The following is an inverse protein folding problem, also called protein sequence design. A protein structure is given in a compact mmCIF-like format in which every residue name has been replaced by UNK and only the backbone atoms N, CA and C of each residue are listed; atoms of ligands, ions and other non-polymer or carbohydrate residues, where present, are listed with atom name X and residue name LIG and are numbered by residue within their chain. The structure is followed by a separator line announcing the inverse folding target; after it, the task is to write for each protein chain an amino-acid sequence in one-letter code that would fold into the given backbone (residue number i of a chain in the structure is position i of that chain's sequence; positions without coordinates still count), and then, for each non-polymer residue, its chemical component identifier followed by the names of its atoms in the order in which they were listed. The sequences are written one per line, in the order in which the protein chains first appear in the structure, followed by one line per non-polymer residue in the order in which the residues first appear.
data_IF_694291198791
#
_entry.id   IF_694291198791
#
_cell.length_a   1.000
_cell.length_b   1.000
_cell.length_c   1.000
_cell.angle_alpha   90.00
_cell.angle_beta   90.00
_cell.angle_gamma   90.00
#
_symmetry.space_group_name_H-M   'P 1'
#
loop_
_entity.id
_entity.type
_entity.pdbx_description
1 polymer ?
#
# COMPACT_ATOMS: atom_id res chain seq x y z
N UNK A 1 1.57 -28.19 27.63
CA UNK A 1 1.18 -27.05 26.97
C UNK A 1 1.43 -25.31 27.60
N UNK A 2 1.90 -24.50 26.75
CA UNK A 2 2.68 -23.51 27.64
C UNK A 2 1.13 -22.70 27.45
N UNK A 3 1.24 -22.20 28.48
CA UNK A 3 -0.30 -21.40 29.06
C UNK A 3 0.45 -19.75 29.12
N UNK A 4 0.47 -18.95 28.79
CA UNK A 4 0.17 -17.02 29.18
C UNK A 4 -1.11 -16.56 29.41
N UNK A 5 -0.92 -15.35 30.48
CA UNK A 5 -2.13 -14.73 29.83
C UNK A 5 -1.22 -12.93 29.86
N UNK A 6 -2.24 -12.42 28.92
CA UNK A 6 -1.89 -10.91 28.39
C UNK A 6 -3.10 -10.27 28.53
N UNK A 7 -2.99 -9.13 28.74
CA UNK A 7 -4.22 -7.84 28.00
C UNK A 7 -4.76 -7.98 26.64
N UNK A 8 -3.89 -8.06 25.53
CA UNK A 8 -3.80 -8.16 24.39
C UNK A 8 -3.21 -8.56 23.30
N UNK A 9 -3.68 -9.82 22.68
CA UNK A 9 -3.60 -10.98 21.68
C UNK A 9 -3.18 -10.24 19.85
N UNK A 10 -2.22 -10.02 19.78
CA UNK A 10 -2.26 -9.16 17.86
C UNK A 10 -2.00 -10.48 17.71
N UNK A 11 -3.08 -11.17 16.45
CA UNK A 11 -2.43 -12.12 15.59
C UNK A 11 -2.08 -11.09 14.23
N UNK A 12 -1.02 -11.41 13.77
CA UNK A 12 -0.21 -10.62 12.20
C UNK A 12 0.48 -10.18 13.01
N UNK A 13 1.65 -10.12 12.24
CA UNK A 13 3.08 -9.20 12.36
C UNK A 13 3.04 -8.14 11.67
N UNK A 14 2.39 -8.15 10.50
CA UNK A 14 2.72 -6.73 9.48
C UNK A 14 2.45 -5.43 10.57
N UNK A 15 2.43 -4.67 9.30
CA UNK A 15 2.67 -2.69 9.75
C UNK A 15 1.96 -2.77 10.80
N UNK A 16 0.47 -3.21 10.19
CA UNK A 16 -0.61 -2.47 11.39
C UNK A 16 -0.55 -3.16 12.60
N UNK A 17 -0.59 -4.53 12.74
CA UNK A 17 -0.01 -5.74 13.71
C UNK A 17 0.89 -4.78 14.47
N UNK A 18 1.76 -5.02 14.13
CA UNK A 18 3.09 -4.37 15.10
C UNK A 18 2.73 -2.62 15.32
N UNK A 19 2.34 -1.85 14.55
CA UNK A 19 2.04 -0.44 15.30
C UNK A 19 1.39 -0.80 16.49
N UNK A 20 0.15 -1.37 16.40
CA UNK A 20 -1.24 -1.49 17.27
C UNK A 20 0.02 -2.29 18.45
N UNK A 21 0.58 -3.57 18.87
CA UNK A 21 0.89 -3.99 19.55
C UNK A 21 2.19 -3.17 19.72
N UNK A 22 2.85 -1.83 19.50
CA UNK A 22 4.00 -0.79 19.94
C UNK A 22 3.17 -0.24 21.01
N UNK A 23 2.11 0.61 20.24
CA UNK A 23 1.22 1.54 20.74
C UNK A 23 0.88 0.97 22.04
N UNK A 24 -0.20 -0.38 21.95
CA UNK A 24 -0.61 -0.99 23.10
C UNK A 24 0.17 -1.34 24.60
N UNK A 25 1.44 -1.65 24.33
CA UNK A 25 2.60 -1.87 24.91
C UNK A 25 3.20 -0.61 25.68
N UNK A 26 3.12 0.65 24.94
CA UNK A 26 3.54 2.08 25.37
C UNK A 26 2.56 2.53 25.87
N UNK A 27 1.42 2.16 26.35
CA UNK A 27 0.04 2.40 27.38
C UNK A 27 0.45 1.58 28.71
N UNK A 28 1.32 0.77 28.26
CA UNK A 28 1.45 -0.48 29.75
C UNK A 28 0.62 -1.94 29.97
N UNK A 29 0.28 -2.20 28.58
CA UNK A 29 -0.14 -3.09 28.46
C UNK A 29 0.51 -4.22 28.10
N UNK A 30 0.40 -5.30 28.64
CA UNK A 30 0.83 -6.67 28.10
C UNK A 30 0.41 -7.35 27.24
N UNK A 31 0.90 -7.34 26.18
CA UNK A 31 0.92 -7.59 24.63
C UNK A 31 1.24 -9.10 24.07
N UNK A 32 1.16 -9.77 22.99
CA UNK A 32 1.60 -11.11 22.98
C UNK A 32 1.14 -10.58 21.44
N UNK A 33 2.26 -11.07 20.46
CA UNK A 33 2.03 -10.65 18.69
C UNK A 33 2.46 -12.29 18.43
N UNK A 34 1.66 -12.57 16.93
CA UNK A 34 0.98 -14.16 16.96
C UNK A 34 1.29 -13.92 15.15
N UNK A 35 2.18 -14.55 14.48
CA UNK A 35 3.15 -14.87 13.19
C UNK A 35 2.88 -15.94 12.74
N UNK A 36 2.62 -16.17 11.47
CA UNK A 36 2.58 -17.66 10.84
C UNK A 36 3.82 -17.24 9.90
N UNK A 37 4.45 -16.70 9.93
CA UNK A 37 5.91 -16.31 9.43
C UNK A 37 7.09 -16.42 10.15
N UNK A 38 7.96 -17.60 9.29
CA UNK A 38 9.60 -17.02 10.36
C UNK A 38 9.84 -15.28 10.62
N UNK A 39 9.41 -14.64 9.66
CA UNK A 39 10.44 -13.20 10.50
C UNK A 39 8.62 -12.45 10.30
N UNK A 40 8.82 -11.08 10.86
CA UNK A 40 7.91 -10.15 10.89
C UNK A 40 8.03 -9.10 9.96
N UNK A 41 6.97 -8.43 9.77
CA UNK A 41 7.02 -7.36 8.52
C UNK A 41 5.79 -7.65 7.94
N UNK A 42 5.60 -8.49 7.23
CA UNK A 42 4.41 -8.82 6.69
C UNK A 42 5.13 -8.44 5.28
N UNK A 43 4.43 -7.93 3.92
CA UNK A 43 5.13 -7.85 2.49
C UNK A 43 6.50 -6.77 2.63
N UNK A 44 6.91 -5.82 4.17
CA UNK A 44 7.83 -5.65 4.09
C UNK A 44 9.45 -6.70 4.20
N UNK A 45 10.17 -6.14 2.96
CA UNK A 45 11.30 -6.55 3.27
C UNK A 45 12.43 -5.99 2.18
N UNK A 46 13.58 -5.41 2.85
CA UNK A 46 14.68 -4.80 2.26
C UNK A 46 15.70 -6.01 1.83
N UNK A 47 15.97 -5.97 0.91
CA UNK A 47 17.89 -6.63 0.26
C UNK A 47 18.84 -5.60 0.10
N UNK A 48 19.96 -6.42 0.69
CA UNK A 48 21.14 -5.77 0.33
C UNK A 48 21.89 -6.48 -0.13
N UNK A 49 22.52 -6.36 -1.94
CA UNK A 49 23.10 -7.45 -2.79
C UNK A 49 23.78 -6.40 -3.94
N UNK A 50 24.95 -6.79 -3.86
CA UNK A 50 25.94 -5.72 -4.73
C UNK A 50 26.18 -4.58 -4.92
N UNK A 51 25.86 -4.17 -4.07
CA UNK A 51 25.40 -2.42 -3.65
C UNK A 51 24.54 -1.95 -3.78
N UNK A 52 23.00 -2.73 -4.55
CA UNK A 52 21.98 -2.13 -4.39
C UNK A 52 21.43 -2.66 -3.16
N UNK A 53 20.27 -1.77 -2.54
CA UNK A 53 19.08 -1.52 -1.68
C UNK A 53 18.19 -2.12 -2.52
N UNK A 54 17.43 -2.86 -2.05
CA UNK A 54 15.95 -2.96 -2.77
C UNK A 54 14.41 -3.30 -2.13
N UNK A 55 13.99 -3.19 -2.28
CA UNK A 55 12.47 -3.63 -1.49
C UNK A 55 11.36 -4.70 -2.09
N UNK A 56 11.05 -5.57 -1.24
CA UNK A 56 10.49 -6.52 -1.75
C UNK A 56 8.83 -6.38 -1.06
N UNK A 57 7.92 -5.84 -2.46
CA UNK A 57 6.58 -5.33 -1.58
C UNK A 57 6.59 -3.89 -1.86
N UNK A 58 6.25 -3.15 -1.14
CA UNK A 58 5.90 -1.56 -0.95
C UNK A 58 7.24 -1.14 -1.04
N UNK A 59 7.44 0.06 -1.96
CA UNK A 59 8.94 0.44 -2.14
C UNK A 59 8.65 1.82 -1.14
N UNK A 60 7.87 2.63 -1.11
CA UNK A 60 7.71 3.83 -0.77
C UNK A 60 6.16 4.33 -0.30
N UNK A 61 6.46 4.90 1.35
CA UNK A 61 5.02 5.43 1.29
C UNK A 61 5.07 7.04 1.00
N UNK A 62 3.64 7.56 1.65
CA UNK A 62 3.35 9.11 2.11
C UNK A 62 3.14 9.29 2.94
N UNK A 63 3.65 10.49 3.91
CA UNK A 63 3.18 11.09 5.09
C UNK A 63 2.10 11.68 5.17
N UNK A 64 1.03 11.06 4.51
CA UNK A 64 -0.21 11.51 4.41
C UNK A 64 -1.14 11.75 5.83
N UNK A 65 -0.64 11.56 7.07
CA UNK A 65 -1.09 11.45 8.27
C UNK A 65 -0.29 11.78 9.33
N UNK A 66 -0.59 12.70 10.17
CA UNK A 66 0.39 12.69 11.26
C UNK A 66 1.31 11.76 11.96
N UNK A 67 0.55 10.48 12.01
CA UNK A 67 0.87 9.14 12.87
C UNK A 67 2.27 8.71 12.13
N UNK A 68 2.28 9.03 11.02
CA UNK A 68 3.73 8.50 10.14
C UNK A 68 5.31 8.89 11.25
N UNK A 69 4.73 10.11 10.96
CA UNK A 69 5.56 10.97 11.56
C UNK A 69 5.95 11.18 12.91
N UNK A 70 5.17 10.60 13.52
CA UNK A 70 4.87 10.53 15.11
C UNK A 70 5.49 8.85 15.84
N UNK A 71 5.34 7.57 14.61
CA UNK A 71 5.52 6.51 14.82
C UNK A 71 7.44 6.85 14.54
N UNK A 72 7.86 7.40 13.79
CA UNK A 72 9.48 7.81 13.23
C UNK A 72 10.18 8.57 14.60
N UNK A 73 9.35 9.53 15.11
CA UNK A 73 9.84 10.42 16.40
C UNK A 73 9.81 9.21 17.48
N UNK A 74 9.00 7.90 17.53
CA UNK A 74 8.91 7.40 18.85
C UNK A 74 10.01 6.09 18.88
N UNK A 75 10.53 5.60 17.73
CA UNK A 75 11.24 4.62 17.10
C UNK A 75 12.77 5.08 17.06
N UNK A 76 13.29 6.34 17.11
CA UNK A 76 14.17 7.09 17.03
C UNK A 76 14.65 6.25 18.68
N UNK A 77 16.29 5.97 18.32
CA UNK A 77 17.12 6.49 17.05
C UNK A 77 16.92 4.91 16.32
N UNK A 78 16.38 4.09 16.38
CA UNK A 78 16.30 2.76 16.18
C UNK A 78 16.29 2.76 14.72
N UNK A 79 15.09 3.03 14.32
CA UNK A 79 14.52 3.87 13.13
C UNK A 79 14.53 5.46 12.43
N UNK A 80 15.27 5.31 11.24
CA UNK A 80 15.37 7.17 10.88
C UNK A 80 14.48 7.41 9.45
N UNK A 81 13.45 8.53 9.75
CA UNK A 81 12.42 9.00 8.54
C UNK A 81 14.28 9.55 7.10
N UNK A 82 13.50 8.56 5.80
CA UNK A 82 14.39 9.24 4.91
C UNK A 82 13.33 9.91 3.72
N UNK A 83 12.83 11.09 3.84
CA UNK A 83 12.54 11.68 2.82
C UNK A 83 12.58 11.49 1.58
N UNK A 84 11.93 11.64 0.19
CA UNK A 84 12.53 11.50 -1.23
C UNK A 84 13.09 12.36 -1.45
N UNK A 85 14.54 12.56 -2.18
CA UNK A 85 15.21 14.03 -2.63
C UNK A 85 13.97 14.89 -3.43
N UNK A 86 14.42 15.68 -4.10
CA UNK A 86 13.54 16.85 -4.46
C UNK A 86 13.21 16.84 -5.77
N UNK A 87 14.30 16.15 -7.06
CA UNK A 87 14.25 15.75 -8.40
C UNK A 87 13.28 14.47 -7.95
N UNK A 88 12.71 13.61 -7.02
CA UNK A 88 11.64 12.60 -7.19
C UNK A 88 10.80 13.01 -7.49
N UNK A 89 10.57 14.37 -7.15
CA UNK A 89 9.05 15.19 -7.17
C UNK A 89 8.49 14.97 -8.98
N UNK A 90 8.87 15.00 -9.35
CA UNK A 90 9.45 14.68 -11.16
C UNK A 90 8.48 13.20 -11.34
N UNK A 91 7.08 13.08 -11.83
CA UNK A 91 6.13 12.10 -12.31
C UNK A 91 5.71 11.92 -13.43
N UNK A 92 5.82 10.75 -14.10
CA UNK A 92 6.20 10.47 -15.57
C UNK A 92 4.91 9.41 -15.82
N UNK A 93 4.48 9.75 -16.90
CA UNK A 93 3.14 9.18 -17.56
C UNK A 93 3.65 8.50 -18.89
N UNK A 94 3.65 7.19 -19.73
CA UNK A 94 4.22 6.74 -20.81
C UNK A 94 3.05 7.19 -21.81
N UNK A 95 3.89 7.77 -22.87
CA UNK A 95 2.37 7.87 -23.86
C UNK A 95 3.56 8.00 -25.15
N UNK A 96 3.06 7.29 -26.27
CA UNK A 96 3.54 6.79 -27.65
C UNK A 96 4.80 6.02 -27.52
N UNK A 97 5.78 6.90 -27.01
CA UNK A 97 7.40 6.17 -27.16
C UNK A 97 8.12 6.30 -26.33
N UNK A 98 7.22 7.44 -25.28
CA UNK A 98 8.74 8.47 -23.97
C UNK A 98 7.82 8.29 -23.04
N UNK A 99 8.20 8.61 -21.86
CA UNK A 99 7.87 9.50 -20.78
C UNK A 99 7.49 10.52 -20.97
N UNK A 100 6.62 11.10 -20.17
CA UNK A 100 6.29 12.93 -20.32
C UNK A 100 5.50 13.06 -18.85
N UNK A 101 6.05 13.90 -18.82
CA UNK A 101 5.92 15.01 -16.75
C UNK A 101 4.68 15.22 -16.60
N UNK A 102 4.18 14.41 -15.82
CA UNK A 102 2.87 15.28 -15.06
C UNK A 102 2.94 16.52 -15.14
N UNK A 103 1.99 17.49 -15.66
CA UNK A 103 2.37 19.09 -15.13
C UNK A 103 1.84 19.37 -13.69
N UNK A 104 2.56 20.25 -13.22
CA UNK A 104 2.84 20.75 -11.62
C UNK A 104 2.30 22.41 -11.74
N UNK A 105 2.01 22.86 -12.97
CA UNK A 105 1.56 23.97 -13.22
C UNK A 105 0.48 24.52 -13.87
N UNK A 106 -0.38 25.60 -14.10
CA UNK A 106 -0.72 25.53 -15.47
C UNK A 106 -0.57 26.04 -16.79
N UNK A 107 0.53 26.16 -16.74
CA UNK A 107 1.26 26.72 -18.23
C UNK A 107 1.71 24.63 -18.79
N UNK A 108 2.43 24.32 -17.84
CA UNK A 108 2.38 22.88 -17.83
C UNK A 108 1.07 21.76 -18.00
N UNK A 109 0.11 22.41 -17.94
CA UNK A 109 -1.60 21.49 -17.62
C UNK A 109 -1.92 22.00 -19.55
N UNK A 110 -1.51 23.26 -19.78
CA UNK A 110 -1.99 23.47 -21.08
C UNK A 110 -1.15 22.76 -22.41
N UNK A 111 0.44 22.86 -22.13
CA UNK A 111 0.97 22.59 -22.96
C UNK A 111 1.35 20.88 -23.16
N UNK A 112 0.78 20.46 -21.67
CA UNK A 112 1.66 18.89 -21.80
C UNK A 112 0.72 18.36 -23.36
N UNK A 113 1.73 16.87 -23.77
CA UNK A 113 0.21 16.13 -24.82
C UNK A 113 -0.38 15.17 -24.44
N UNK A 114 -0.51 14.93 -22.78
CA UNK A 114 -1.17 13.56 -22.19
C UNK A 114 -2.56 14.12 -22.24
N UNK A 115 -2.93 14.85 -22.23
CA UNK A 115 -4.71 15.36 -22.36
C UNK A 115 -5.27 15.95 -23.52
N UNK A 116 -5.85 15.75 -23.99
CA UNK A 116 -6.79 16.13 -25.46
C UNK A 116 -7.37 17.60 -25.41
N UNK A 117 -7.58 18.55 -25.99
CA UNK A 117 -8.07 19.66 -26.12
C UNK A 117 -9.20 20.34 -25.61
N UNK A 118 -9.90 19.51 -25.72
CA UNK A 118 -11.52 19.50 -25.21
C UNK A 118 -11.61 18.85 -23.93
N UNK A 119 -10.56 18.36 -23.40
CA UNK A 119 -10.69 18.00 -21.84
C UNK A 119 -10.21 18.60 -21.04
N UNK A 120 -9.20 19.50 -21.45
CA UNK A 120 -8.39 20.56 -20.95
C UNK A 120 -9.02 21.35 -20.87
N UNK A 121 -10.14 22.32 -21.78
CA UNK A 121 -11.20 22.79 -22.01
C UNK A 121 -12.35 22.54 -20.44
N UNK A 122 -12.32 21.09 -20.66
CA UNK A 122 -13.73 20.61 -19.93
C UNK A 122 -13.21 20.91 -18.28
N UNK A 123 -11.87 20.99 -17.65
CA UNK A 123 -11.51 20.85 -16.49
C UNK A 123 -12.44 22.16 -16.02
N UNK A 124 -12.30 23.42 -16.91
CA UNK A 124 -12.59 25.05 -16.48
C UNK A 124 -14.35 24.69 -16.12
N UNK A 125 -15.24 24.02 -16.46
CA UNK A 125 -16.30 23.45 -16.42
C UNK A 125 -16.81 22.99 -14.99
N UNK A 126 -15.66 22.33 -14.48
CA UNK A 126 -15.79 21.20 -13.24
C UNK A 126 -15.73 21.65 -12.06
N UNK A 127 -16.12 23.28 -11.67
CA UNK A 127 -17.08 23.58 -10.66
C UNK A 127 -18.65 23.79 -10.37
N UNK A 128 -18.89 23.45 -11.71
CA UNK A 128 -20.42 24.01 -12.29
C UNK A 128 -21.16 22.54 -12.76
N UNK A 129 -20.67 21.29 -12.79
CA UNK A 129 -21.01 20.23 -12.60
C UNK A 129 -21.96 19.95 -12.04
N UNK A 130 -23.01 18.99 -11.97
CA UNK A 130 -23.92 18.40 -11.10
C UNK A 130 -23.29 17.14 -10.18
N UNK A 131 -22.99 17.04 -9.21
CA UNK A 131 -22.90 16.09 -7.90
C UNK A 131 -23.59 15.05 -8.39
N UNK A 132 -22.50 13.78 -8.07
CA UNK A 132 -23.42 12.81 -8.34
C UNK A 132 -23.80 11.87 -7.66
N UNK A 133 -25.19 11.21 -7.68
CA UNK A 133 -25.82 10.46 -7.16
C UNK A 133 -26.14 8.85 -7.02
N UNK A 134 -25.09 8.82 -7.30
CA UNK A 134 -24.75 6.94 -7.60
C UNK A 134 -23.64 7.03 -6.67
N UNK A 135 -24.35 6.46 -4.99
CA UNK A 135 -23.06 5.90 -4.26
C UNK A 135 -21.94 4.92 -4.95
N UNK A 136 -22.10 4.14 -5.66
CA UNK A 136 -21.37 3.02 -6.17
C UNK A 136 -20.91 3.35 -7.48
N UNK A 137 -21.33 4.66 -7.62
CA UNK A 137 -20.06 5.41 -9.05
C UNK A 137 -18.78 4.98 -8.81
N UNK A 138 -18.57 4.22 -10.14
CA UNK A 138 -16.81 3.91 -10.87
C UNK A 138 -16.35 4.80 -10.55
N UNK A 139 -14.99 4.69 -10.30
CA UNK A 139 -13.78 6.30 -10.59
C UNK A 139 -13.57 6.17 -11.81
N UNK A 140 -13.68 5.13 -12.91
CA UNK A 140 -13.63 5.53 -14.44
C UNK A 140 -14.97 6.64 -15.17
N UNK A 141 -16.34 6.19 -14.05
CA UNK A 141 -17.57 7.04 -14.83
C UNK A 141 -17.49 8.45 -14.13
N UNK A 142 -17.16 8.36 -12.97
CA UNK A 142 -17.32 9.42 -12.21
C UNK A 142 -15.88 10.71 -12.68
N UNK A 143 -14.60 10.01 -13.43
CA UNK A 143 -13.66 10.61 -13.95
C UNK A 143 -14.51 10.98 -15.18
N UNK A 144 -14.59 10.57 -16.18
CA UNK A 144 -15.63 10.58 -17.19
C UNK A 144 -16.54 11.87 -17.50
N UNK A 145 -17.13 11.50 -16.10
CA UNK A 145 -18.13 12.86 -16.09
C UNK A 145 -17.54 14.19 -15.63
N UNK A 146 -17.10 14.37 -14.88
CA UNK A 146 -16.39 15.32 -14.23
C UNK A 146 -14.73 16.20 -15.46
N UNK A 147 -13.90 14.72 -15.36
CA UNK A 147 -12.65 15.36 -16.21
C UNK A 147 -12.64 15.09 -17.45
N UNK A 148 -13.46 13.86 -18.26
CA UNK A 148 -13.01 13.18 -19.51
C UNK A 148 -12.67 12.49 -20.09
N UNK A 149 -12.53 11.69 -21.45
CA UNK A 149 -11.44 10.39 -21.27
C UNK A 149 -10.24 10.82 -20.60
N UNK A 150 -9.55 11.95 -21.51
CA UNK A 150 -8.07 11.62 -21.90
C UNK A 150 -7.61 11.75 -20.42
N UNK A 151 -8.12 12.44 -19.09
CA UNK A 151 -7.96 12.17 -17.79
C UNK A 151 -8.06 10.91 -17.21
N UNK A 152 -9.02 9.99 -17.71
CA UNK A 152 -8.76 8.93 -17.43
C UNK A 152 -8.05 7.93 -17.90
N UNK A 153 -7.11 8.33 -19.16
CA UNK A 153 -6.27 7.20 -19.63
C UNK A 153 -5.08 7.68 -19.29
N UNK A 154 -4.96 8.68 -19.06
CA UNK A 154 -3.34 9.14 -18.65
C UNK A 154 -3.12 10.13 -17.56
N UNK A 155 -3.84 9.90 -16.67
CA UNK A 155 -3.43 10.27 -14.65
C UNK A 155 -4.52 9.77 -14.11
N UNK A 156 -5.77 9.18 -14.26
CA UNK A 156 -6.48 8.60 -13.52
C UNK A 156 -6.12 6.61 -13.58
N UNK A 157 -6.25 6.29 -14.72
CA UNK A 157 -6.06 4.89 -14.98
C UNK A 157 -4.49 3.95 -14.51
N UNK A 158 -3.45 5.35 -15.11
CA UNK A 158 -2.57 4.86 -14.84
C UNK A 158 -2.02 4.92 -13.22
N UNK A 159 -2.76 5.82 -12.60
CA UNK A 159 -2.38 6.26 -11.43
C UNK A 159 -2.92 4.75 -10.57
N UNK A 160 -4.34 4.59 -10.80
CA UNK A 160 -4.56 3.40 -9.91
C UNK A 160 -4.24 1.85 -10.44
N UNK A 161 -3.77 1.55 -11.45
CA UNK A 161 -2.99 0.32 -12.00
C UNK A 161 -1.64 0.67 -11.18
N UNK A 162 -1.18 1.36 -10.81
CA UNK A 162 0.35 1.60 -10.37
C UNK A 162 0.35 1.48 -8.57
N UNK A 163 -0.97 1.78 -8.33
CA UNK A 163 -1.59 1.79 -6.42
C UNK A 163 -1.82 1.10 -6.35
N UNK A 164 -3.40 0.56 -6.77
CA UNK A 164 -3.90 -0.47 -6.46
C UNK A 164 -3.73 -1.93 -7.58
N UNK A 165 -3.09 -1.63 -8.78
CA UNK A 165 -2.90 -2.39 -9.87
C UNK A 165 -4.32 -3.37 -10.08
N UNK A 166 -5.76 -1.88 -9.59
CA UNK A 166 -6.68 -2.16 -10.21
C UNK A 166 -7.03 -1.91 -11.39
N UNK A 167 -8.86 -1.85 -11.72
CA UNK A 167 -9.67 -1.73 -12.67
C UNK A 167 -10.50 -0.03 -11.93
N UNK A 168 -10.26 0.99 -12.88
CA UNK A 168 -11.12 2.04 -12.49
C UNK A 168 -12.58 1.83 -12.61
N UNK A 169 -12.54 0.69 -13.53
CA UNK A 169 -14.38 0.72 -14.24
C UNK A 169 -15.06 -0.39 -12.67
N UNK A 170 -13.62 -1.26 -12.35
CA UNK A 170 -14.98 -1.54 -10.83
C UNK A 170 -14.05 -1.01 -10.10
N UNK A 171 -13.66 -0.76 -9.71
CA UNK A 171 -13.50 0.12 -8.06
C UNK A 171 -14.24 1.60 -7.68
N UNK A 172 -15.11 1.48 -6.48
CA UNK A 172 -15.99 2.31 -6.39
C UNK A 172 -15.36 3.47 -5.40
N UNK A 173 -15.84 4.66 -6.26
CA UNK A 173 -15.02 5.48 -5.53
C UNK A 173 -15.07 5.68 -3.86
N UNK A 174 -16.27 6.26 -3.67
CA UNK A 174 -16.25 6.25 -2.15
C UNK A 174 -15.72 5.28 -1.06
N UNK A 175 -15.12 3.71 -1.75
CA UNK A 175 -14.23 3.08 -1.45
C UNK A 175 -12.64 2.98 -1.31
N UNK A 176 -12.77 3.27 -2.85
CA UNK A 176 -11.14 3.28 -3.03
C UNK A 176 -10.80 4.71 -2.62
N UNK A 177 -11.16 5.59 -3.23
CA UNK A 177 -10.66 7.06 -3.02
C UNK A 177 -11.64 8.27 -1.81
N UNK A 178 -11.48 7.51 -0.95
CA UNK A 178 -12.90 8.54 0.46
C UNK A 178 -12.47 10.19 0.05
N UNK A 179 -11.38 10.48 -0.09
CA UNK A 179 -11.51 12.13 -0.18
C UNK A 179 -11.74 12.52 -0.94
N UNK A 180 -11.66 11.97 -2.54
CA UNK A 180 -11.74 12.21 -4.07
C UNK A 180 -13.54 12.33 -3.83
N UNK A 181 -14.30 11.02 -3.35
CA UNK A 181 -15.63 11.49 -2.95
C UNK A 181 -15.99 12.42 -2.38
N UNK A 182 -15.49 12.75 -1.12
CA UNK A 182 -16.12 13.67 -0.02
C UNK A 182 -15.85 15.23 -0.61
N UNK A 183 -14.67 15.36 -1.22
CA UNK A 183 -14.73 16.82 -2.42
C UNK A 183 -15.95 17.21 -2.99
N UNK A 184 -16.56 16.24 -4.32
CA UNK A 184 -17.52 16.26 -4.59
C UNK A 184 -18.78 16.04 -3.52
N UNK A 185 -18.81 15.34 -2.82
CA UNK A 185 -20.26 15.40 -2.19
C UNK A 185 -20.51 16.49 -1.16
N UNK A 186 -19.54 17.08 -0.67
CA UNK A 186 -19.58 17.87 0.67
C UNK A 186 -19.28 19.71 0.10
N UNK A 187 -18.80 19.39 -1.15
CA UNK A 187 -17.80 20.99 -1.68
C UNK A 187 -18.47 21.15 -3.13
N UNK A 188 -19.39 20.22 -3.82
CA UNK A 188 -19.88 20.47 -5.15
C UNK A 188 -18.90 20.07 -6.39
N UNK A 189 -17.63 19.73 -6.02
CA UNK A 189 -16.46 19.26 -7.21
C UNK A 189 -15.36 19.87 -5.83
N UNK A 190 -14.20 18.98 -7.41
CA UNK A 190 -13.03 18.68 -7.11
C UNK A 190 -11.92 19.94 -6.84
N UNK A 191 -12.17 20.54 -7.73
CA UNK A 191 -11.86 22.24 -7.78
C UNK A 191 -12.41 23.09 -6.38
N UNK A 192 -13.51 23.12 -6.07
CA UNK A 192 -14.44 24.11 -5.19
C UNK A 192 -13.81 23.10 -3.99
N UNK A 193 -13.23 22.20 -3.66
CA UNK A 193 -13.23 21.13 -2.77
C UNK A 193 -11.57 21.46 -2.21
N UNK A 194 -11.08 21.39 -3.22
CA UNK A 194 -9.62 21.14 -2.98
C UNK A 194 -9.36 22.92 -2.15
N UNK A 195 -9.99 24.11 -3.09
CA UNK A 195 -9.89 25.13 -2.47
C UNK A 195 -10.25 25.63 -0.88
N UNK A 196 -11.27 24.98 -1.01
CA UNK A 196 -12.39 25.22 0.32
C UNK A 196 -11.06 24.40 1.97
N UNK A 197 -10.83 23.33 1.41
CA UNK A 197 -9.79 22.37 2.44
C UNK A 197 -8.73 23.13 2.47
N UNK A 198 -8.28 23.86 1.43
CA UNK A 198 -6.62 24.54 1.59
C UNK A 198 -6.91 25.96 2.22
N UNK A 199 -8.06 26.22 2.79
CA UNK A 199 -8.56 27.67 3.78
C UNK A 199 -8.81 26.47 4.99
N UNK A 200 -8.56 25.44 4.98
CA UNK A 200 -9.06 25.10 6.99
C UNK A 200 -7.88 25.34 7.33
N UNK A 201 -8.07 25.75 9.20
CA UNK A 201 -7.08 25.47 9.91
C UNK A 201 -6.15 24.59 10.05
N UNK A 202 -5.05 24.96 10.29
CA UNK A 202 -4.21 23.15 10.54
C UNK A 202 -3.33 23.10 11.74
N UNK A 203 -3.83 22.72 12.33
CA UNK A 203 -3.04 21.75 14.35
C UNK A 203 -1.97 22.14 13.50
N UNK A 204 -0.78 22.15 14.58
CA UNK A 204 0.53 21.87 14.65
C UNK A 204 0.95 20.41 14.30
N UNK A 205 -0.10 19.51 14.74
CA UNK A 205 -0.35 18.08 14.47
C UNK A 205 -0.38 17.76 13.13
N UNK A 206 -1.18 18.81 12.35
CA UNK A 206 -1.88 18.35 10.88
C UNK A 206 -0.65 18.67 10.23
N UNK A 207 0.20 19.58 10.65
CA UNK A 207 1.55 19.65 9.76
C UNK A 207 2.64 18.76 9.44
N UNK A 208 2.36 17.89 10.48
CA UNK A 208 3.36 16.42 10.54
C UNK A 208 2.80 15.89 9.00
N UNK A 209 1.62 15.93 8.14
CA UNK A 209 1.45 15.14 7.54
C UNK A 209 1.94 16.03 5.90
N UNK A 210 2.99 16.29 6.30
CA UNK A 210 3.87 16.57 4.45
C UNK A 210 3.54 16.19 3.24
N UNK A 211 2.89 15.20 3.15
CA UNK A 211 2.50 14.37 2.14
C UNK A 211 3.77 13.84 1.11
N UNK A 212 4.89 13.86 1.88
CA UNK A 212 6.04 13.96 1.18
C UNK A 212 6.15 12.19 0.88
N UNK A 213 7.08 11.98 -0.31
CA UNK A 213 7.18 10.44 -0.10
C UNK A 213 8.67 10.32 0.89
N UNK A 214 8.28 8.92 1.59
CA UNK A 214 9.16 8.66 2.38
C UNK A 214 9.71 6.89 2.18
N UNK A 215 10.80 6.53 2.90
CA UNK A 215 11.10 5.19 3.28
C UNK A 215 11.95 5.79 4.61
N UNK A 216 12.59 4.39 4.87
CA UNK A 216 13.69 4.26 6.18
C UNK A 216 15.08 4.39 5.40
N UNK A 217 15.77 5.11 6.45
CA UNK A 217 17.08 5.00 6.79
C UNK A 217 17.88 3.06 6.51
N UNK A 218 18.52 2.83 5.19
CA UNK A 218 19.13 1.57 5.03
C UNK A 218 17.40 0.63 4.54
N UNK A 219 16.33 0.87 4.05
CA UNK A 219 15.06 0.56 3.76
C UNK A 219 14.19 0.26 4.74
N UNK A 220 12.61 -0.48 3.79
CA UNK A 220 11.52 0.01 4.64
C UNK A 220 11.76 -0.85 5.97
N UNK A 221 12.53 -2.23 5.96
CA UNK A 221 12.39 -3.07 7.02
C UNK A 221 13.03 -2.81 8.11
N UNK A 222 13.97 -1.66 8.37
CA UNK A 222 14.10 -0.84 9.63
C UNK A 222 12.80 -0.57 10.56
N UNK A 223 11.33 -0.16 9.77
CA UNK A 223 10.61 -0.10 10.37
C UNK A 223 10.19 -1.55 11.41
N UNK A 224 9.51 -2.67 10.62
CA UNK A 224 8.96 -3.24 11.33
C UNK A 224 10.31 -4.00 12.47
N UNK A 225 11.50 -3.70 11.93
CA UNK A 225 12.62 -4.53 12.63
C UNK A 225 12.82 -3.84 14.17
N UNK A 226 12.82 -2.15 14.35
CA UNK A 226 12.72 -1.40 15.04
C UNK A 226 11.29 -1.16 16.24
N UNK A 227 9.84 -1.63 15.09
CA UNK A 227 8.68 -2.19 16.46
C UNK A 227 9.33 -3.65 17.05
N UNK A 228 9.36 -4.26 16.47
CA UNK A 228 9.93 -5.16 16.73
C UNK A 228 10.38 -5.28 18.25
N UNK A 229 12.06 -5.04 18.21
CA UNK A 229 12.57 -4.67 19.14
C UNK A 229 12.25 -3.33 20.37
N UNK A 230 11.21 -2.61 20.05
CA UNK A 230 10.78 -1.75 20.67
C UNK A 230 9.77 -2.49 22.01
N UNK A 231 8.68 -3.53 20.60
CA UNK A 231 7.53 -4.38 21.49
C UNK A 231 8.47 -5.85 22.31
N UNK A 232 9.42 -5.84 22.33
CA UNK A 232 10.56 -7.04 22.85
C UNK A 232 9.97 -8.45 21.92
N UNK A 233 11.49 -9.27 21.73
CA UNK A 233 11.33 -10.75 20.88
C UNK A 233 10.64 -11.71 21.84
N UNK A 234 10.35 -11.45 23.63
CA UNK A 234 9.92 -12.48 24.88
C UNK A 234 8.49 -12.51 23.68
N UNK A 235 7.88 -11.37 23.47
CA UNK A 235 6.32 -11.03 23.17
C UNK A 235 5.81 -11.32 21.63
N UNK A 236 6.77 -11.48 21.16
CA UNK A 236 6.74 -12.41 19.86
C UNK A 236 6.95 -14.20 19.02
N UNK A 237 5.89 -14.34 18.76
CA UNK A 237 5.53 -15.83 18.77
C UNK A 237 5.76 -15.64 17.16
N UNK A 238 7.06 -15.97 16.30
CA UNK A 238 7.06 -16.42 14.51
C UNK A 238 6.27 -17.80 14.63
N UNK A 239 6.33 -18.08 13.74
CA UNK A 239 6.26 -19.76 13.07
C UNK A 239 4.76 -20.17 13.89
N UNK A 240 3.78 -19.13 13.98
CA UNK A 240 2.75 -19.69 14.83
C UNK A 240 2.25 -20.54 13.99
N UNK A 241 2.06 -21.90 13.52
CA UNK A 241 1.17 -22.43 13.26
C UNK A 241 -0.39 -22.63 13.14
N UNK A 242 -1.36 -22.92 12.62
CA UNK A 242 -2.26 -23.44 13.16
C UNK A 242 -2.99 -22.58 14.10
N UNK A 243 -3.22 -21.46 14.13
CA UNK A 243 -3.19 -20.45 15.19
C UNK A 243 -4.97 -20.46 14.89
N UNK A 244 -5.78 -20.16 16.24
CA UNK A 244 -7.02 -20.25 15.90
C UNK A 244 -7.45 -19.49 17.38
N UNK A 245 -8.60 -18.23 16.92
CA UNK A 245 -9.11 -17.74 18.27
C UNK A 245 -10.25 -17.91 18.69
N UNK A 246 -10.57 -18.18 20.11
CA UNK A 246 -12.07 -18.73 20.40
C UNK A 246 -12.27 -17.91 21.42
N UNK A 247 -13.41 -17.65 21.76
CA UNK A 247 -14.19 -17.04 22.73
C UNK A 247 -14.26 -17.68 24.40
N UNK A 248 -13.59 -17.39 24.87
CA UNK A 248 -14.08 -18.78 26.42
C UNK A 248 -14.35 -17.96 27.48
N UNK A 249 -15.10 -17.94 28.11
CA UNK A 249 -16.05 -17.39 29.73
C UNK A 249 -15.63 -16.00 29.32
N UNK A 250 -16.08 -15.29 28.34
CA UNK A 250 -15.90 -13.91 28.64
C UNK A 250 -14.31 -13.12 28.44
N UNK A 251 -13.16 -14.19 28.23
CA UNK A 251 -12.06 -13.94 27.82
C UNK A 251 -11.94 -14.25 26.11
N UNK A 252 -10.59 -14.15 25.38
CA UNK A 252 -9.89 -14.79 24.33
C UNK A 252 -8.94 -16.11 24.54
N UNK A 253 -9.04 -17.08 23.76
CA UNK A 253 -8.17 -17.85 23.86
C UNK A 253 -7.14 -17.91 22.27
N UNK A 254 -6.27 -17.74 21.99
CA UNK A 254 -5.52 -17.71 21.03
C UNK A 254 -4.56 -18.90 21.42
N UNK A 255 -4.91 -20.03 20.58
CA UNK A 255 -4.00 -21.27 20.28
C UNK A 255 -2.93 -21.57 19.13
N UNK A 256 -1.91 -21.93 19.48
CA UNK A 256 -1.14 -22.17 18.17
C UNK A 256 0.03 -23.24 18.36
N UNK A 257 0.38 -24.26 16.97
CA UNK A 257 1.57 -24.47 17.68
C UNK A 257 3.11 -23.77 17.10
N UNK A 258 4.23 -23.98 17.67
CA UNK A 258 5.31 -23.17 17.36
C UNK A 258 6.11 -24.50 17.92
N UNK A 259 7.37 -24.84 16.68
CA UNK A 259 8.09 -26.12 17.01
C UNK A 259 7.97 -27.30 17.32
N UNK A 260 6.79 -27.58 17.21
CA UNK A 260 5.92 -28.83 17.57
C UNK A 260 4.81 -28.71 18.68
N UNK A 261 5.48 -27.83 19.60
CA UNK A 261 4.84 -27.54 20.50
C UNK A 261 3.48 -26.68 20.80
N UNK A 262 2.08 -27.19 21.24
CA UNK A 262 0.98 -26.11 21.39
C UNK A 262 0.65 -25.28 22.66
N UNK A 263 0.91 -23.73 21.96
CA UNK A 263 0.58 -22.56 23.01
C UNK A 263 -0.40 -22.19 23.12
N UNK A 264 -0.87 -21.87 24.51
CA UNK A 264 -2.42 -21.13 24.29
C UNK A 264 -2.18 -20.06 25.45
N UNK A 265 -3.04 -19.17 24.69
CA UNK A 265 -2.55 -17.36 25.43
C UNK A 265 -3.74 -16.69 25.63
N UNK A 266 -4.22 -17.17 26.45
CA UNK A 266 -5.64 -15.88 26.60
C UNK A 266 -5.21 -14.84 27.30
N UNK A 267 -6.30 -13.69 26.71
CA UNK A 267 -6.49 -12.71 26.69
C UNK A 267 -7.56 -11.78 26.98
N UNK A 268 -7.75 -10.36 27.27
CA UNK A 268 -9.21 -9.88 27.14
C UNK A 268 -9.68 -9.49 25.82
N UNK A 269 -8.71 -9.58 25.02
CA UNK A 269 -9.08 -8.84 23.68
C UNK A 269 -8.29 -9.22 22.30
N UNK A 270 -8.78 -9.51 21.17
CA UNK A 270 -7.92 -9.79 20.45
C UNK A 270 -7.95 -8.73 19.13
N UNK A 271 -6.49 -8.49 18.77
CA UNK A 271 -6.45 -7.59 17.39
C UNK A 271 -6.02 -8.69 16.50
N UNK A 272 -7.01 -8.71 14.74
CA UNK A 272 -6.47 -9.77 13.89
C UNK A 272 -5.91 -8.59 12.53
N UNK A 273 -5.33 -8.98 12.08
CA UNK A 273 -4.52 -8.43 11.43
C UNK A 273 -3.74 -8.58 9.76
N UNK A 274 -4.57 -9.57 10.17
CA UNK A 274 -4.14 -10.99 8.75
C UNK A 274 -4.84 -11.22 7.82
N UNK A 275 -4.57 -11.18 6.46
CA UNK A 275 -5.55 -10.97 4.99
C UNK A 275 -6.55 -11.64 5.09
N UNK A 276 -7.86 -11.24 4.57
CA UNK A 276 -8.90 -11.15 4.53
C UNK A 276 -9.17 -13.09 4.51
N UNK A 277 -8.26 -13.81 3.68
CA UNK A 277 -8.66 -15.35 3.48
C UNK A 277 -8.19 -16.27 4.18
N UNK A 278 -7.34 -15.67 5.55
CA UNK A 278 -6.84 -16.59 6.51
C UNK A 278 -8.35 -16.23 7.65
N UNK A 279 -8.93 -15.57 7.26
CA UNK A 279 -9.46 -15.12 8.90
C UNK A 279 -10.88 -16.71 9.12
N UNK A 280 -11.37 -17.12 7.77
CA UNK A 280 -12.45 -18.70 8.08
C UNK A 280 -11.47 -19.54 9.03
N UNK A 281 -9.95 -19.63 9.16
CA UNK A 281 -9.70 -20.97 9.79
C UNK A 281 -9.24 -20.03 11.19
N UNK A 282 -8.96 -19.33 11.19
CA UNK A 282 -8.49 -18.38 12.39
C UNK A 282 -9.76 -17.96 13.16
N UNK A 283 -11.14 -17.45 12.83
CA UNK A 283 -11.99 -17.00 13.79
C UNK A 283 -13.30 -18.44 13.36
N UNK A 284 -12.98 -19.56 13.51
CA UNK A 284 -13.98 -20.73 13.37
C UNK A 284 -15.57 -21.09 13.99
N UNK A 285 -15.73 -19.75 15.49
CA UNK A 285 -16.81 -20.20 15.88
C UNK A 285 -17.45 -18.64 15.27
N UNK A 286 -17.24 -17.55 14.24
CA UNK A 286 -17.71 -16.71 13.50
C UNK A 286 -18.50 -17.45 12.61
N UNK A 287 -20.12 -16.99 12.53
CA UNK A 287 -21.02 -17.64 11.36
C UNK A 287 -20.68 -17.21 9.76
N UNK A 288 -20.14 -18.58 9.38
CA UNK A 288 -19.47 -18.63 7.61
C UNK A 288 -19.97 -17.55 6.84
N UNK A 289 -21.12 -17.21 6.83
CA UNK A 289 -21.79 -16.21 5.95
C UNK A 289 -21.08 -15.07 6.39
N UNK A 290 -20.87 -14.07 7.06
CA UNK A 290 -19.82 -13.05 7.80
C UNK A 290 -18.70 -13.12 7.45
N UNK A 291 -18.14 -14.36 7.73
CA UNK A 291 -16.60 -14.44 7.35
C UNK A 291 -16.75 -14.65 5.87
N UNK A 292 -17.73 -15.31 5.01
CA UNK A 292 -17.50 -15.15 3.61
C UNK A 292 -17.27 -14.02 2.97
N UNK A 293 -18.18 -12.78 3.21
CA UNK A 293 -18.08 -11.29 2.99
C UNK A 293 -16.60 -10.42 2.93
N UNK A 294 -15.92 -11.19 3.66
CA UNK A 294 -14.51 -11.04 4.51
C UNK A 294 -13.74 -11.76 3.53
N UNK A 295 -13.84 -12.82 3.33
CA UNK A 295 -12.83 -13.94 3.11
C UNK A 295 -12.82 -13.91 1.22
N UNK A 296 -14.07 -13.51 0.58
CA UNK A 296 -14.40 -13.07 -0.52
C UNK A 296 -13.40 -11.54 -1.14
N UNK A 297 -12.92 -10.98 -0.07
CA UNK A 297 -12.36 -9.71 -0.51
C UNK A 297 -10.88 -10.44 -1.79
N UNK A 298 -11.09 -9.88 -3.19
CA UNK A 298 -10.41 -10.15 -3.93
C UNK A 298 -9.18 -8.92 -4.10
N UNK A 299 -7.82 -9.27 -4.14
CA UNK A 299 -6.86 -9.03 -4.57
C UNK A 299 -6.01 -9.58 -5.87
N UNK A 300 -5.44 -8.23 -5.83
CA UNK A 300 -4.54 -8.08 -7.39
C UNK A 300 -3.28 -8.64 -7.14
N UNK A 301 -3.24 -9.96 -8.06
CA UNK A 301 -1.63 -10.01 -7.97
C UNK A 301 -0.92 -9.19 -8.42
N UNK A 302 0.47 -9.35 -7.95
CA UNK A 302 1.69 -8.80 -8.75
C UNK A 302 2.90 -8.98 -8.96
N UNK A 303 3.67 -8.82 -10.09
CA UNK A 303 4.59 -9.19 -9.89
C UNK A 303 5.65 -8.20 -9.56
N UNK A 304 6.77 -8.03 -8.78
CA UNK A 304 7.71 -6.89 -9.09
C UNK A 304 9.00 -7.56 -9.14
N UNK A 305 9.72 -7.05 -10.18
CA UNK A 305 11.13 -6.72 -10.24
C UNK A 305 12.12 -5.69 -10.38
N UNK A 306 12.93 -5.99 -9.59
CA UNK A 306 13.87 -5.09 -9.02
C UNK A 306 15.22 -5.39 -10.25
N UNK A 307 15.61 -4.28 -10.95
CA UNK A 307 16.52 -4.63 -12.20
C UNK A 307 17.31 -3.09 -11.27
N UNK A 308 18.63 -3.78 -11.33
CA UNK A 308 19.78 -2.77 -11.04
C UNK A 308 20.86 -2.67 -12.14
N UNK A 309 21.42 -1.12 -12.41
CA UNK A 309 22.64 -0.98 -13.09
C UNK A 309 23.77 -0.21 -12.72
N UNK A 310 24.93 -1.03 -12.30
CA UNK A 310 26.33 0.05 -11.77
C UNK A 310 26.97 1.02 -12.64
N UNK A 311 25.94 1.40 -13.88
CA UNK A 311 26.47 2.38 -14.44
C UNK A 311 25.17 2.83 -15.51
N UNK A 312 25.06 3.95 -15.00
CA UNK A 312 23.62 4.62 -16.43
C UNK A 312 23.72 5.12 -17.84
N UNK A 313 25.28 4.75 -17.95
CA UNK A 313 26.22 4.94 -19.29
C UNK A 313 25.28 6.72 -19.74
N UNK A 314 25.72 7.60 -18.86
CA UNK A 314 24.93 9.35 -18.58
C UNK A 314 23.91 9.29 -19.07
N UNK A 315 22.52 8.24 -18.70
CA UNK A 315 21.30 8.31 -18.71
C UNK A 315 20.94 9.16 -17.65
N UNK A 316 19.81 10.01 -17.89
CA UNK A 316 19.26 10.94 -16.61
C UNK A 316 17.91 9.63 -16.03
N UNK A 317 17.84 9.75 -14.66
CA UNK A 317 16.57 8.97 -14.14
C UNK A 317 16.39 9.97 -13.25
N UNK A 318 16.54 11.38 -12.63
CA UNK A 318 16.22 11.95 -11.68
C UNK A 318 14.27 12.40 -12.20
N UNK A 319 13.91 11.41 -11.50
CA UNK A 319 12.21 11.10 -11.37
C UNK A 319 11.83 10.35 -10.34
N UNK A 320 10.73 10.03 -9.64
CA UNK A 320 9.95 8.77 -9.01
C UNK A 320 9.94 8.25 -9.69
N UNK A 321 9.71 7.85 -10.98
CA UNK A 321 9.29 6.86 -12.17
C UNK A 321 8.04 7.37 -12.75
N UNK A 322 7.81 6.42 -13.28
CA UNK A 322 7.16 6.74 -14.63
C UNK A 322 5.90 5.30 -14.72
N UNK A 323 4.57 5.88 -14.32
CA UNK A 323 3.23 5.07 -14.83
C UNK A 323 3.04 4.69 -16.22
N UNK A 324 2.26 3.39 -16.74
CA UNK A 324 1.86 3.07 -18.23
C UNK A 324 0.14 2.98 -18.04
N UNK A 325 -0.39 3.92 -18.46
CA UNK A 325 -1.43 3.97 -18.82
C UNK A 325 -2.34 2.59 -19.68
N UNK A 326 -3.20 1.95 -19.37
CA UNK A 326 -3.67 0.57 -19.73
C UNK A 326 -3.85 0.68 -21.58
N UNK A 327 -4.33 2.10 -21.67
CA UNK A 327 -4.70 2.37 -23.19
C UNK A 327 -3.66 2.11 -24.37
N UNK A 328 -2.04 2.42 -23.55
CA UNK A 328 -0.61 2.07 -24.21
C UNK A 328 -0.21 0.44 -24.66
N UNK A 329 -1.55 -0.27 -23.81
CA UNK A 329 -1.19 -1.66 -24.05
C UNK A 329 0.22 -2.03 -23.96
N UNK A 330 0.76 -1.86 -22.93
CA UNK A 330 2.72 -2.05 -22.37
C UNK A 330 1.87 -3.14 -21.38
N UNK A 331 2.81 -4.15 -21.05
CA UNK A 331 3.15 -5.61 -20.06
C UNK A 331 3.10 -5.26 -18.70
N UNK A 332 4.08 -3.76 -18.77
CA UNK A 332 4.03 -3.13 -17.14
C UNK A 332 2.86 -1.96 -17.15
N UNK A 333 2.81 -1.79 -15.19
CA UNK A 333 2.10 -1.18 -14.91
C UNK A 333 2.90 0.24 -15.12
N UNK A 334 4.11 0.11 -14.55
CA UNK A 334 5.38 1.27 -14.04
C UNK A 334 6.23 0.97 -13.98
N UNK A 335 7.30 1.82 -13.88
CA UNK A 335 8.65 1.81 -13.58
C UNK A 335 9.06 2.67 -12.13
N UNK A 336 9.50 2.33 -10.91
CA UNK A 336 9.53 3.29 -9.59
C UNK A 336 11.44 3.39 -9.88
N UNK A 337 11.63 4.71 -9.40
CA UNK A 337 13.14 4.51 -10.18
C UNK A 337 14.00 5.07 -8.22
N UNK A 338 14.10 4.02 -7.70
CA UNK A 338 14.28 4.02 -6.05
C UNK A 338 15.78 4.81 -5.54
N UNK A 339 16.56 4.82 -6.66
CA UNK A 339 18.00 5.66 -6.16
C UNK A 339 17.63 7.06 -6.62
N UNK A 340 16.99 7.67 -7.83
CA UNK A 340 16.30 8.73 -7.52
C UNK A 340 15.87 9.05 -6.51
N UNK A 341 15.44 8.57 -5.54
CA UNK A 341 14.22 8.98 -4.32
C UNK A 341 15.16 9.13 -3.31
N UNK A 342 16.32 8.08 -3.11
CA UNK A 342 16.37 7.84 -1.57
C UNK A 342 17.96 7.43 -1.95
N UNK A 343 18.95 7.48 -0.76
CA UNK A 343 20.34 7.79 -0.67
C UNK A 343 20.61 6.05 -1.14
N UNK A 344 21.75 5.61 -1.10
CA UNK A 344 22.38 4.46 -1.05
C UNK A 344 21.47 3.33 -1.66
N UNK A 345 20.72 3.58 -2.75
CA UNK A 345 19.94 2.48 -3.72
C UNK A 345 20.77 1.92 -4.57
N UNK A 346 21.35 2.24 -5.03
CA UNK A 346 22.41 2.06 -6.13
C UNK A 346 23.75 2.24 -6.07
N UNK A 347 24.86 1.63 -6.47
CA UNK A 347 26.55 1.98 -6.43
C UNK A 347 26.43 3.50 -6.88
N UNK A 348 27.65 4.46 -7.05
CA UNK A 348 27.80 5.21 -7.74
C UNK A 348 27.67 5.17 -9.12
N UNK A 349 27.10 6.45 -9.85
CA UNK A 349 26.44 6.61 -11.15
C UNK A 349 25.57 5.23 -12.17
N UNK A 350 25.36 4.20 -10.66
CA UNK A 350 24.36 3.16 -11.22
C UNK A 350 23.48 4.01 -11.03
N UNK A 351 21.84 3.10 -11.50
CA UNK A 351 20.34 3.30 -10.99
C UNK A 351 19.79 2.05 -10.63
N UNK A 352 19.06 1.97 -9.57
CA UNK A 352 17.86 0.90 -9.91
C UNK A 352 16.10 1.62 -9.77
N UNK A 353 15.67 0.08 -10.29
CA UNK A 353 14.58 0.11 -11.13
C UNK A 353 13.49 -0.95 -9.81
N UNK A 354 12.20 -0.41 -10.16
CA UNK A 354 11.34 -1.27 -10.21
C UNK A 354 10.07 -1.67 -10.85
N UNK A 355 9.77 -2.48 -11.71
CA UNK A 355 9.10 -2.91 -12.04
C UNK A 355 7.83 -3.74 -11.89
N UNK A 356 7.16 -3.21 -12.18
CA UNK A 356 5.51 -3.48 -11.87
C UNK A 356 4.40 -4.39 -12.74
N UNK A 357 4.40 -5.79 -12.83
CA UNK A 357 3.69 -6.41 -13.99
C UNK A 357 2.51 -7.43 -12.70
N UNK A 358 1.09 -7.16 -13.71
CA UNK A 358 0.37 -7.67 -13.44
C UNK A 358 -0.97 -6.69 -13.34
N UNK A 359 -1.56 -7.17 -12.13
CA UNK A 359 -2.88 -6.35 -11.68
C UNK A 359 -4.28 -6.95 -11.97
N UNK A 360 -5.05 -6.35 -11.39
CA UNK A 360 -6.36 -7.36 -12.02
C UNK A 360 -6.64 -7.21 -13.51
N UNK A 361 -5.83 -6.84 -14.24
CA UNK A 361 -6.32 -6.59 -15.82
C UNK A 361 -5.26 -7.53 -16.30
N UNK A 362 -4.21 -7.91 -15.86
CA UNK A 362 -3.22 -8.48 -16.76
C UNK A 362 -2.56 -10.05 -15.71
N UNK A 363 -3.59 -10.13 -14.82
CA UNK A 363 -3.07 -11.33 -13.64
C UNK A 363 -2.52 -12.26 -14.41
N UNK A 364 -2.85 -12.90 -15.48
CA UNK A 364 -2.10 -14.03 -16.43
C UNK A 364 -0.61 -13.72 -16.48
N UNK A 365 0.08 -12.10 -16.67
CA UNK A 365 2.06 -11.99 -16.51
C UNK A 365 1.98 -12.55 -15.11
N UNK A 366 1.70 -12.92 -13.79
CA UNK A 366 1.60 -13.29 -12.35
C UNK A 366 2.10 -14.44 -12.52
N UNK A 367 1.99 -15.55 -13.85
CA UNK A 367 1.55 -16.70 -14.06
C UNK A 367 3.25 -16.71 -14.97
N UNK A 368 4.06 -16.47 -15.31
CA UNK A 368 4.70 -16.43 -16.20
C UNK A 368 6.00 -16.87 -15.63
N UNK A 369 6.97 -17.61 -16.18
CA UNK A 369 7.72 -17.81 -15.70
C UNK A 369 9.02 -17.12 -15.70
N UNK A 370 10.30 -17.61 -14.31
CA UNK A 370 11.51 -16.28 -14.31
C UNK A 370 12.10 -15.96 -15.46
N UNK A 371 12.31 -17.03 -16.24
CA UNK A 371 13.24 -16.89 -17.68
C UNK A 371 11.93 -15.48 -18.48
N UNK A 372 10.57 -15.60 -18.23
CA UNK A 372 9.84 -14.94 -19.57
C UNK A 372 9.40 -13.73 -18.72
N UNK A 373 9.55 -13.34 -17.55
CA UNK A 373 9.97 -12.28 -16.84
C UNK A 373 10.91 -11.42 -17.10
N UNK A 374 12.22 -11.93 -16.87
CA UNK A 374 13.53 -11.39 -17.35
C UNK A 374 13.43 -11.12 -19.15
N UNK A 375 12.99 -11.80 -19.80
CA UNK A 375 13.00 -11.64 -21.01
C UNK A 375 11.86 -10.30 -21.38
N UNK A 376 10.88 -10.19 -20.61
CA UNK A 376 9.93 -8.77 -20.94
C UNK A 376 10.36 -7.93 -19.73
N UNK A 377 10.77 -8.10 -19.05
CA UNK A 377 11.14 -7.01 -18.56
C UNK A 377 12.72 -6.25 -19.03
N UNK A 378 13.58 -7.20 -19.32
CA UNK A 378 14.86 -6.60 -20.33
C UNK A 378 14.25 -6.20 -21.98
N UNK A 379 13.12 -6.83 -22.55
CA UNK A 379 12.65 -6.17 -23.74
C UNK A 379 12.13 -4.38 -22.96
N UNK A 380 11.18 -4.31 -22.08
CA UNK A 380 11.09 -3.02 -21.72
C UNK A 380 12.36 -2.16 -21.23
N UNK A 381 13.41 -2.65 -20.42
CA UNK A 381 14.13 -1.64 -20.18
C UNK A 381 15.27 -1.17 -21.17
N UNK A 382 14.94 -1.66 -22.31
CA UNK A 382 16.07 -1.15 -23.46
C UNK A 382 14.89 0.19 -23.87
N UNK A 383 13.43 -0.62 -24.38
CA UNK A 383 12.65 0.69 -25.24
C UNK A 383 12.27 0.99 -24.46
N UNK A 384 11.80 1.59 -22.35
CA UNK A 384 11.22 2.19 -22.22
C UNK A 384 12.38 3.21 -21.26
N UNK A 385 12.95 2.79 -20.63
CA UNK A 385 14.31 3.37 -20.47
C UNK A 385 15.41 3.79 -21.25
N UNK A 386 15.38 3.38 -22.55
CA UNK A 386 16.51 3.88 -23.31
C UNK A 386 17.97 3.34 -23.39
N UNK A 387 18.09 2.26 -22.42
CA UNK A 387 19.47 1.86 -22.32
C UNK A 387 19.74 0.99 -23.84
N UNK A 388 21.13 0.82 -24.39
CA UNK A 388 21.42 0.16 -25.73
C UNK A 388 21.23 -1.06 -25.52
N UNK A 389 20.96 -1.69 -26.84
CA UNK A 389 20.54 -3.37 -26.50
C UNK A 389 21.93 -3.87 -26.25
N UNK A 390 23.35 -3.63 -26.06
CA UNK A 390 24.36 -3.79 -25.63
C UNK A 390 24.34 -4.11 -23.91
N UNK A 391 23.69 -3.22 -23.70
CA UNK A 391 23.56 -3.13 -21.96
C UNK A 391 22.72 -4.14 -21.11
N UNK A 392 23.24 -5.10 -20.69
CA UNK A 392 22.83 -5.93 -19.46
C UNK A 392 22.50 -5.33 -18.20
N UNK A 393 21.30 -5.57 -17.47
CA UNK A 393 21.23 -5.28 -16.01
C UNK A 393 22.19 -6.08 -15.26
N UNK A 394 23.07 -5.33 -14.77
CA UNK A 394 23.92 -6.02 -13.66
C UNK A 394 23.04 -7.06 -12.08
N UNK A 395 21.90 -6.48 -11.88
CA UNK A 395 20.76 -6.97 -11.09
C UNK A 395 19.67 -7.07 -11.56
N UNK A 396 18.97 -8.65 -11.28
CA UNK A 396 17.74 -8.49 -11.66
C UNK A 396 16.96 -9.57 -10.61
N UNK A 397 15.83 -9.20 -9.75
CA UNK A 397 15.32 -10.02 -8.67
C UNK A 397 13.65 -9.94 -8.83
N UNK A 398 13.15 -10.77 -8.83
CA UNK A 398 11.55 -11.02 -9.57
C UNK A 398 10.99 -11.78 -8.29
N UNK A 399 9.87 -10.92 -7.49
CA UNK A 399 9.00 -11.32 -6.47
C UNK A 399 7.49 -11.18 -6.80
N UNK A 400 7.02 -12.43 -6.59
CA UNK A 400 5.76 -12.95 -6.65
C UNK A 400 4.86 -12.09 -5.62
N UNK A 401 3.52 -11.74 -5.85
CA UNK A 401 2.64 -11.83 -4.51
C UNK A 401 1.57 -11.60 -5.43
N UNK A 402 0.92 -12.88 -4.48
CA UNK A 402 -0.74 -13.62 -5.14
C UNK A 402 -1.48 -12.91 -4.93
N UNK A 403 -1.09 -12.43 -3.91
CA UNK A 403 -2.84 -11.58 -2.69
C UNK A 403 -1.67 -10.01 -1.86
N UNK A 404 -1.47 -9.15 -3.43
CA UNK A 404 -0.67 -8.13 -2.94
C UNK A 404 -1.86 -7.11 -2.75
N UNK A 405 -2.85 -6.34 -3.26
CA UNK A 405 -3.57 -5.70 -2.91
C UNK A 405 -4.98 -5.30 -3.16
N UNK A 406 -5.27 -5.20 -1.78
CA UNK A 406 -7.29 -5.51 -1.68
C UNK A 406 -7.93 -4.67 -2.64
N UNK A 407 -9.04 -5.13 -2.73
CA UNK A 407 -9.81 -4.25 -4.38
C UNK A 407 -10.97 -3.62 -3.43
N UNK A 408 -11.21 -2.67 -3.73
CA UNK A 408 -12.39 -1.37 -3.22
C UNK A 408 -13.77 -1.45 -4.27
N UNK A 409 -14.39 -3.00 -4.50
CA UNK A 409 -15.21 -2.77 -5.60
C UNK A 409 -17.17 -3.19 -4.80
N UNK A 410 -17.68 -3.28 -5.37
CA UNK A 410 -18.99 -2.86 -5.04
C UNK A 410 -18.96 -3.97 -3.74
N UNK A 411 -18.90 -5.18 -3.54
CA UNK A 411 -18.73 -6.02 -2.15
C UNK A 411 -17.74 -5.75 -1.02
N UNK A 412 -17.22 -4.40 -1.16
CA UNK A 412 -16.86 -3.83 -0.05
C UNK A 412 -18.16 -3.03 0.57
N UNK A 413 -19.24 -3.12 0.66
CA UNK A 413 -20.29 -2.70 1.37
C UNK A 413 -19.96 -3.54 2.53
N UNK A 414 -20.60 -4.92 1.74
CA UNK A 414 -20.85 -6.13 2.35
C UNK A 414 -19.95 -6.30 3.58
N UNK A 415 -18.64 -6.54 3.14
CA UNK A 415 -17.68 -6.45 3.75
C UNK A 415 -17.34 -5.82 5.23
N UNK A 416 -17.40 -4.41 4.52
CA UNK A 416 -17.81 -3.24 6.09
C UNK A 416 -18.64 -3.99 6.98
N UNK A 417 -19.75 -4.25 6.46
CA UNK A 417 -21.11 -4.46 7.47
C UNK A 417 -20.52 -5.61 8.25
N UNK A 418 -20.14 -6.56 7.66
CA UNK A 418 -20.05 -7.92 7.88
C UNK A 418 -18.96 -7.90 9.09
N UNK A 419 -17.92 -6.96 8.95
CA UNK A 419 -16.48 -6.84 10.11
C UNK A 419 -17.42 -6.24 11.30
N UNK A 420 -18.54 -5.23 11.23
CA UNK A 420 -18.73 -4.21 11.80
C UNK A 420 -19.61 -5.37 12.99
N UNK A 421 -20.83 -5.96 12.09
CA UNK A 421 -21.53 -7.00 12.81
C UNK A 421 -20.54 -7.77 13.85
N UNK A 422 -19.62 -8.66 12.82
CA UNK A 422 -18.94 -9.06 14.13
C UNK A 422 -17.56 -8.49 15.16
N UNK A 423 -17.49 -7.68 15.01
CA UNK A 423 -17.19 -6.37 16.24
C UNK A 423 -18.02 -6.20 17.37
N UNK A 424 -19.68 -5.93 16.50
CA UNK A 424 -21.00 -6.27 17.77
C UNK A 424 -21.11 -6.63 18.85
N UNK A 425 -20.78 -8.39 17.54
CA UNK A 425 -21.20 -9.74 18.28
C UNK A 425 -20.69 -9.86 19.20
N UNK A 426 -19.05 -9.81 18.69
CA UNK A 426 -18.19 -10.75 19.72
C UNK A 426 -17.25 -9.47 20.37
N UNK A 427 -17.65 -9.12 21.73
CA UNK A 427 -16.72 -8.11 22.24
C UNK A 427 -15.14 -8.52 22.49
N UNK A 428 -14.45 -7.36 22.05
CA UNK A 428 -12.95 -7.45 22.50
C UNK A 428 -12.45 -7.91 21.77
N UNK A 429 -13.10 -8.58 20.41
CA UNK A 429 -12.71 -8.64 18.86
C UNK A 429 -12.35 -7.63 18.15
N UNK A 430 -11.48 -6.85 17.20
CA UNK A 430 -11.06 -6.16 16.50
C UNK A 430 -10.48 -6.59 15.33
N UNK A 431 -11.01 -6.14 14.37
CA UNK A 431 -10.33 -6.97 12.67
C UNK A 431 -9.92 -5.56 12.24
N UNK A 432 -8.39 -5.65 11.99
CA UNK A 432 -7.82 -4.84 11.42
C UNK A 432 -7.14 -5.16 9.95
N UNK A 433 -5.96 -4.50 9.92
CA UNK A 433 -5.20 -4.75 8.40
C UNK A 433 -5.34 -4.44 6.68
N UNK A 434 -5.50 -5.09 6.26
CA UNK A 434 -5.54 -4.50 4.96
C UNK A 434 -7.28 -5.02 3.97
N UNK A 435 -8.25 -5.48 5.27
CA UNK A 435 -9.25 -5.70 4.63
C UNK A 435 -10.39 -4.75 5.00
N UNK A 436 -10.04 -3.42 5.27
CA UNK A 436 -10.47 -2.17 5.55
C UNK A 436 -9.68 -1.23 5.84
N UNK A 437 -10.16 0.57 5.45
CA UNK A 437 -9.36 1.77 5.88
C UNK A 437 -8.21 1.66 5.12
N UNK A 438 -7.83 1.37 3.85
CA UNK A 438 -6.94 1.65 2.76
C UNK A 438 -6.31 0.50 2.47
N UNK A 439 -5.15 0.95 1.69
CA UNK A 439 -4.01 -0.13 1.44
C UNK A 439 -2.18 0.65 1.59
N UNK A 440 -2.40 1.70 1.58
CA UNK A 440 -1.05 2.51 2.05
C UNK A 440 -0.10 2.45 3.09
N UNK A 441 0.93 2.27 3.35
CA UNK A 441 1.83 2.02 4.28
C UNK A 441 1.44 3.57 5.45
N UNK A 442 1.06 4.34 5.15
CA UNK A 442 0.32 5.85 6.76
C UNK A 442 -0.90 4.99 6.85
N UNK A 443 -2.01 4.65 5.53
CA UNK A 443 -3.26 3.70 6.49
C UNK A 443 -3.32 2.69 7.50
N UNK A 444 -1.73 1.87 7.19
CA UNK A 444 -1.43 1.17 8.00
C UNK A 444 -0.94 1.16 9.07
N UNK A 445 -0.04 2.10 9.39
CA UNK A 445 -0.18 2.90 10.32
C UNK A 445 -0.49 3.50 10.88
N UNK A 446 -1.29 4.34 10.54
CA UNK A 446 -2.55 5.03 11.37
C UNK A 446 -3.78 3.92 11.98
N UNK A 447 -3.97 3.04 10.98
CA UNK A 447 -5.30 2.06 11.66
C UNK A 447 -4.34 1.53 13.03
N UNK A 448 -3.00 0.68 12.77
CA UNK A 448 -2.22 0.52 14.00
C UNK A 448 -2.65 1.19 15.30
N UNK A 449 -2.22 2.61 15.20
CA UNK A 449 -2.51 3.53 16.02
C UNK A 449 -3.96 3.43 16.74
N UNK A 450 -4.86 3.67 15.95
CA UNK A 450 -5.99 3.62 16.07
C UNK A 450 -6.69 2.46 16.92
N UNK A 451 -6.33 1.13 16.51
CA UNK A 451 -6.68 -0.41 17.21
C UNK A 451 -6.09 -0.31 18.59
N UNK A 452 -4.81 0.88 18.93
CA UNK A 452 -4.33 0.69 20.19
C UNK A 452 -5.02 1.55 21.19
N UNK A 453 -6.09 2.25 20.67
CA UNK A 453 -7.00 3.52 21.39
C UNK A 453 -8.06 2.91 21.19
N UNK A 454 -8.47 1.73 21.31
CA UNK A 454 -9.87 0.88 21.76
C UNK A 454 -9.68 0.60 23.18
N UNK A 455 -10.91 0.83 23.66
CA UNK A 455 -11.00 0.47 25.58
C UNK A 455 -11.29 -0.85 25.34
#
# INVERSE_FOLDING_TARGET
MIQKEVDVVVVGAGLTGLTAAFYLKKKGLQVAVVEKSKRIGGQIQTFHEDGFTFEKGPNTGVISYPEVAELFQDLAPLCQLETAKEEAKRRLIWKGKRFHEIPSSLWGGLSTPLFSWPDKFRILGEPFRKVGQDPNESIADLTRRRLGKSYLNYAVDPFLSGVYAGNPETLITRFALPKLYNLEQNYGGFIKGALAKAKEPKTERDRLATKQVFSAVGGLESIPKALGEKIGKENIYTQAERTQVSPIHGQWTTSFEQAGKPIQITSKQVITTTGGYTLAELLTFVEPQLLQAITNLQYAPVVQVSVGVKDTEGLDFNAFGGLVPSCEKREVLGILFPAACFEQRAPENGALFSFFIGGVKHANLTELKDQELEDLVIRNFHTMLHFPSSKQPDLIRIFRHKMAIPQYEITSKERFEAIDLIQQQYKGLHLGGNIRGGIGMADRIRQGVQLAQLK
#
